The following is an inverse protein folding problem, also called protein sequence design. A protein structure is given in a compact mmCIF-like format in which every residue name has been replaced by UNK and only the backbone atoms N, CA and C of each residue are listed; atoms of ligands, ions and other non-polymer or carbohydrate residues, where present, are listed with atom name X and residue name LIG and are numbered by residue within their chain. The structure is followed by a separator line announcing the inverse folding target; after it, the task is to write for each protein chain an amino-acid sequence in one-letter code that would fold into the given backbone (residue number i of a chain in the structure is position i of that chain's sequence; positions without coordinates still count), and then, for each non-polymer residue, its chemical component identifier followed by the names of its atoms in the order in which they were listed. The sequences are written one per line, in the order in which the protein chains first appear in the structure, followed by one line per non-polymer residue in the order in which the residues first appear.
data_IF_083470703619
#
_entry.id   IF_083470703619
#
_cell.length_a   1.000
_cell.length_b   1.000
_cell.length_c   1.000
_cell.angle_alpha   90.00
_cell.angle_beta   90.00
_cell.angle_gamma   90.00
#
_symmetry.space_group_name_H-M   'P 1'
#
loop_
_entity.id
_entity.type
_entity.pdbx_description
1 polymer ?
#
# COMPACT_ATOMS: atom_id res chain seq x y z
N UNK A 1 -17.49 -39.72 26.89
CA UNK A 1 -18.35 -39.64 25.23
C UNK A 1 -18.31 -38.70 24.23
N UNK A 2 -16.73 -37.93 24.03
CA UNK A 2 -16.42 -36.35 23.52
C UNK A 2 -17.27 -37.01 21.73
N UNK A 3 -18.26 -36.05 21.94
CA UNK A 3 -19.01 -35.52 20.71
C UNK A 3 -17.71 -35.49 19.16
N UNK A 4 -18.30 -35.73 18.19
CA UNK A 4 -17.53 -35.53 17.11
C UNK A 4 -16.90 -34.19 16.41
N UNK A 5 -15.65 -34.06 16.43
CA UNK A 5 -15.01 -33.06 15.31
C UNK A 5 -14.82 -34.16 13.71
N UNK A 6 -15.38 -34.70 13.18
CA UNK A 6 -15.47 -35.14 11.94
C UNK A 6 -14.47 -33.70 10.86
N UNK A 7 -13.26 -33.94 10.68
CA UNK A 7 -12.60 -32.60 10.06
C UNK A 7 -13.32 -33.40 8.17
N UNK A 8 -14.91 -32.90 8.14
CA UNK A 8 -15.06 -32.63 6.69
C UNK A 8 -13.76 -31.85 5.97
N UNK A 9 -12.99 -32.62 5.50
CA UNK A 9 -12.05 -32.35 3.97
C UNK A 9 -13.10 -32.40 2.79
N UNK A 10 -13.71 -31.17 2.75
CA UNK A 10 -14.13 -31.02 1.19
C UNK A 10 -13.57 -31.67 0.24
N UNK A 11 -14.38 -32.81 -0.26
CA UNK A 11 -13.85 -33.75 -1.24
C UNK A 11 -14.55 -33.39 -2.24
N UNK A 12 -14.69 -31.96 -2.79
CA UNK A 12 -15.28 -31.40 -4.32
C UNK A 12 -14.64 -30.33 -4.77
N UNK A 13 -13.01 -29.90 -4.81
CA UNK A 13 -12.47 -29.47 -5.33
C UNK A 13 -11.97 -30.05 -6.85
N UNK A 14 -12.53 -29.05 -7.82
CA UNK A 14 -11.77 -30.06 -9.27
C UNK A 14 -10.39 -29.94 -9.25
N UNK A 15 -9.71 -30.53 -9.73
CA UNK A 15 -8.45 -30.75 -9.85
C UNK A 15 -7.73 -29.56 -9.92
N UNK A 16 -8.28 -28.60 -10.99
CA UNK A 16 -7.79 -27.60 -11.17
C UNK A 16 -7.41 -26.39 -10.46
N UNK A 17 -8.48 -26.42 -9.63
CA UNK A 17 -8.59 -25.42 -8.06
C UNK A 17 -7.65 -25.68 -7.44
N UNK A 18 -7.16 -26.81 -6.94
CA UNK A 18 -6.60 -27.46 -6.07
C UNK A 18 -4.80 -27.12 -6.53
N UNK A 19 -4.90 -26.89 -8.11
CA UNK A 19 -3.43 -26.45 -8.15
C UNK A 19 -3.07 -25.13 -8.47
N UNK A 20 -4.46 -24.73 -8.86
CA UNK A 20 -4.03 -23.01 -8.72
C UNK A 20 -3.67 -22.58 -7.32
N UNK A 21 -4.44 -23.19 -6.46
CA UNK A 21 -4.49 -22.75 -4.72
C UNK A 21 -3.32 -23.09 -4.34
N UNK A 22 -2.28 -23.96 -4.97
CA UNK A 22 -0.99 -24.44 -4.47
C UNK A 22 -0.30 -23.26 -5.30
N UNK A 23 -0.38 -23.28 -6.37
CA UNK A 23 0.46 -22.11 -6.94
C UNK A 23 0.18 -20.38 -6.40
N UNK A 24 -0.58 -20.24 -5.93
CA UNK A 24 -1.01 -18.79 -5.51
C UNK A 24 -0.51 -18.87 -4.23
N UNK A 25 -0.12 -20.17 -3.11
CA UNK A 25 -0.18 -20.67 -1.81
C UNK A 25 1.44 -20.14 -1.86
N UNK A 26 2.05 -20.42 -2.78
CA UNK A 26 3.44 -20.93 -3.60
C UNK A 26 4.58 -19.12 -4.26
N UNK A 27 3.14 -18.77 -4.29
CA UNK A 27 3.81 -16.85 -4.25
C UNK A 27 3.54 -17.05 -5.98
N UNK A 28 2.89 -17.88 -7.26
CA UNK A 28 3.10 -17.97 -7.80
C UNK A 28 1.80 -17.40 -8.77
N UNK A 29 1.75 -17.16 -10.02
CA UNK A 29 0.54 -16.28 -10.45
C UNK A 29 -0.68 -17.79 -10.77
N UNK A 30 -1.33 -16.84 -10.42
CA UNK A 30 -2.75 -18.39 -10.49
C UNK A 30 -3.04 -18.79 -12.05
N UNK A 31 -2.75 -17.95 -12.81
CA UNK A 31 -2.32 -17.97 -14.47
C UNK A 31 -1.16 -18.84 -15.10
N UNK A 32 -0.81 -19.48 -15.17
CA UNK A 32 0.86 -19.69 -15.55
C UNK A 32 1.26 -19.26 -16.72
N UNK A 33 0.30 -18.54 -17.78
CA UNK A 33 0.85 -17.77 -18.89
C UNK A 33 0.41 -16.12 -18.32
N UNK A 34 0.47 -15.73 -16.95
CA UNK A 34 0.17 -14.46 -16.73
C UNK A 34 1.63 -13.89 -16.24
N UNK A 35 1.98 -14.25 -15.61
CA UNK A 35 3.77 -13.71 -15.68
C UNK A 35 4.54 -14.57 -14.45
N UNK A 36 5.48 -14.84 -15.38
CA UNK A 36 6.35 -15.99 -14.80
C UNK A 36 7.84 -15.84 -16.09
N UNK A 37 9.02 -17.10 -15.68
CA UNK A 37 9.99 -17.39 -17.06
C UNK A 37 9.51 -17.82 -17.97
N UNK A 38 8.09 -18.39 -17.93
CA UNK A 38 7.95 -19.04 -19.14
C UNK A 38 7.28 -18.02 -20.37
N UNK A 39 6.63 -16.34 -19.77
CA UNK A 39 5.93 -15.92 -20.63
C UNK A 39 7.25 -14.53 -20.70
N UNK A 40 7.56 -13.95 -19.92
CA UNK A 40 8.78 -13.53 -19.35
C UNK A 40 10.45 -13.44 -20.68
N UNK A 41 10.84 -14.70 -20.83
CA UNK A 41 11.57 -14.82 -21.29
C UNK A 41 11.86 -14.98 -22.75
N UNK A 42 12.67 -14.68 -23.58
CA UNK A 42 12.45 -14.95 -25.04
C UNK A 42 12.17 -16.01 -25.22
N UNK A 43 11.22 -16.36 -26.67
CA UNK A 43 10.85 -17.85 -26.72
C UNK A 43 12.48 -18.41 -27.78
N UNK A 44 13.20 -17.56 -28.49
CA UNK A 44 14.63 -17.82 -28.92
C UNK A 44 15.87 -17.04 -28.70
N UNK A 45 16.97 -17.04 -29.23
CA UNK A 45 17.66 -16.34 -29.21
C UNK A 45 18.77 -16.74 -30.79
N UNK A 46 19.59 -15.66 -30.80
CA UNK A 46 20.18 -15.66 -31.61
C UNK A 46 21.69 -16.71 -32.01
N UNK A 47 22.06 -17.29 -32.61
CA UNK A 47 23.20 -18.18 -32.41
C UNK A 47 24.47 -17.25 -32.36
N UNK A 48 24.65 -16.04 -32.64
CA UNK A 48 25.53 -15.27 -32.75
C UNK A 48 25.55 -14.45 -31.49
N UNK A 49 24.33 -14.67 -30.58
CA UNK A 49 24.71 -14.30 -28.80
C UNK A 49 24.13 -12.61 -29.33
N UNK A 50 23.39 -11.69 -30.60
CA UNK A 50 22.28 -11.19 -30.17
C UNK A 50 21.28 -11.14 -29.77
N UNK A 51 21.09 -9.86 -28.86
CA UNK A 51 19.76 -9.96 -28.30
C UNK A 51 18.35 -10.09 -29.02
N UNK A 52 17.32 -10.71 -28.25
CA UNK A 52 15.72 -10.76 -29.55
C UNK A 52 15.58 -9.83 -29.45
N UNK A 53 14.81 -9.40 -30.61
CA UNK A 53 13.73 -8.13 -30.19
C UNK A 53 12.63 -8.07 -29.62
N UNK A 54 12.18 -6.96 -28.61
CA UNK A 54 10.88 -7.26 -28.09
C UNK A 54 9.42 -7.45 -28.30
N UNK A 55 9.08 -8.44 -28.26
CA UNK A 55 7.99 -8.97 -28.96
C UNK A 55 6.82 -7.96 -28.04
N UNK A 56 5.94 -7.38 -29.40
CA UNK A 56 4.42 -6.21 -28.66
C UNK A 56 3.91 -6.20 -27.99
N UNK A 57 3.45 -7.61 -27.33
CA UNK A 57 2.98 -8.10 -26.47
C UNK A 57 3.77 -7.68 -24.98
N UNK A 58 5.02 -7.91 -25.16
CA UNK A 58 6.07 -8.13 -23.82
C UNK A 58 6.18 -6.38 -23.66
N UNK A 59 6.41 -6.14 -24.91
CA UNK A 59 6.15 -4.47 -24.57
C UNK A 59 5.05 -3.91 -24.07
N UNK A 60 3.92 -3.95 -24.65
CA UNK A 60 2.85 -3.63 -24.11
C UNK A 60 2.55 -4.22 -22.61
N UNK A 61 2.92 -4.72 -21.87
CA UNK A 61 3.09 -5.62 -20.87
C UNK A 61 4.12 -4.82 -19.69
N UNK A 62 5.53 -3.96 -20.44
CA UNK A 62 6.56 -3.52 -19.29
C UNK A 62 6.27 -1.85 -19.48
N UNK A 63 5.41 -1.41 -20.76
CA UNK A 63 4.72 -0.09 -20.97
C UNK A 63 3.91 -0.09 -19.40
N UNK A 64 2.83 -0.57 -19.33
CA UNK A 64 1.68 -1.25 -18.53
C UNK A 64 2.21 -1.52 -17.11
N UNK A 65 3.44 -1.96 -16.47
CA UNK A 65 4.04 -2.31 -15.01
C UNK A 65 4.23 -0.90 -14.85
N UNK A 66 5.11 -0.12 -15.76
CA UNK A 66 5.43 1.34 -15.81
C UNK A 66 4.73 2.00 -15.20
N UNK A 67 3.67 2.30 -15.93
CA UNK A 67 2.75 3.25 -15.38
C UNK A 67 1.74 2.93 -14.46
N UNK A 68 1.62 1.41 -13.55
CA UNK A 68 1.34 1.22 -12.62
C UNK A 68 2.23 1.60 -11.23
N UNK A 69 3.76 1.93 -11.63
CA UNK A 69 4.75 1.95 -10.95
C UNK A 69 4.46 3.71 -10.59
N UNK A 70 4.54 4.29 -12.00
CA UNK A 70 4.49 5.36 -11.50
C UNK A 70 3.20 6.40 -10.70
N UNK A 71 2.35 5.86 -10.88
CA UNK A 71 0.91 5.95 -10.61
C UNK A 71 1.18 5.54 -8.29
N UNK A 72 1.63 4.50 -8.22
CA UNK A 72 1.99 4.36 -7.17
C UNK A 72 2.28 4.94 -6.22
N UNK A 73 4.27 5.23 -7.09
CA UNK A 73 4.88 6.18 -6.79
C UNK A 73 4.33 7.80 -6.24
N UNK A 74 3.39 8.11 -7.03
CA UNK A 74 2.74 9.70 -7.15
C UNK A 74 2.19 9.29 -5.76
N UNK A 75 0.92 8.50 -5.76
CA UNK A 75 -0.25 8.37 -4.41
C UNK A 75 0.26 8.19 -3.20
N UNK A 76 2.01 7.34 -3.23
CA UNK A 76 2.46 7.33 -1.55
C UNK A 76 3.00 8.91 -1.41
N UNK A 77 3.59 9.85 -2.45
CA UNK A 77 3.70 10.98 -2.62
C UNK A 77 2.58 12.11 -2.18
N UNK A 78 1.46 12.11 -2.34
CA UNK A 78 0.42 12.51 -1.77
C UNK A 78 0.22 12.44 -0.73
N UNK A 79 -0.37 11.19 -0.15
CA UNK A 79 -0.40 10.69 1.18
C UNK A 79 0.93 11.06 1.82
N UNK A 80 1.67 10.88 1.76
CA UNK A 80 2.91 11.32 2.45
C UNK A 80 2.42 13.23 2.62
N UNK A 81 2.36 13.68 1.75
CA UNK A 81 2.36 15.61 1.74
C UNK A 81 0.99 15.60 2.52
N UNK A 82 0.36 15.04 2.40
CA UNK A 82 -1.38 15.30 3.14
C UNK A 82 -1.27 14.99 4.80
N UNK A 83 -0.09 13.68 5.20
CA UNK A 83 -0.18 13.63 6.38
C UNK A 83 0.92 14.52 6.83
N UNK A 84 1.88 15.72 6.41
CA UNK A 84 2.99 16.24 7.06
C UNK A 84 2.04 17.55 7.28
N UNK A 85 1.02 18.04 5.96
CA UNK A 85 0.25 19.16 5.53
C UNK A 85 -0.65 19.23 7.01
N UNK A 86 -1.21 18.01 7.14
CA UNK A 86 -2.29 18.08 8.36
C UNK A 86 -1.66 17.98 10.02
N UNK A 87 -0.48 17.54 10.27
CA UNK A 87 0.01 18.18 11.13
C UNK A 87 0.79 19.41 11.54
N UNK A 88 1.20 20.18 10.24
CA UNK A 88 1.51 21.44 10.32
C UNK A 88 0.13 22.40 10.56
N UNK A 89 -0.81 22.47 10.06
CA UNK A 89 -2.20 23.21 10.29
C UNK A 89 -2.23 22.94 11.64
N UNK A 90 -2.41 21.56 12.68
CA UNK A 90 -3.01 21.20 13.56
C UNK A 90 -1.47 22.25 14.85
N UNK A 91 -0.62 22.37 14.49
CA UNK A 91 0.36 22.71 15.12
C UNK A 91 0.53 24.19 14.97
N UNK A 92 0.02 25.07 13.84
CA UNK A 92 -0.43 26.17 13.46
C UNK A 92 -1.54 26.89 14.11
N UNK A 93 -2.18 26.15 14.44
CA UNK A 93 -4.09 26.38 15.34
C UNK A 93 -3.68 26.51 16.76
N UNK A 94 -2.74 25.26 17.22
CA UNK A 94 -2.20 25.28 18.60
C UNK A 94 -1.44 26.53 19.01
N UNK A 95 -0.42 27.23 17.48
CA UNK A 95 0.46 28.28 18.59
C UNK A 95 -0.34 29.36 18.14
N UNK A 96 -0.98 29.30 17.25
CA UNK A 96 -2.30 30.88 17.40
C UNK A 96 -3.45 30.42 18.54
N UNK A 97 -3.66 29.52 19.40
CA UNK A 97 -4.68 29.76 20.40
C UNK A 97 -3.79 29.95 21.53
N UNK A 98 -2.46 29.18 21.46
CA UNK A 98 -1.47 30.13 22.54
C UNK A 98 -1.20 31.21 22.80
N UNK A 99 -0.99 31.56 21.24
CA UNK A 99 -0.61 33.73 21.02
C UNK A 99 -1.89 34.29 21.78
N UNK A 100 -3.00 33.52 21.05
CA UNK A 100 -3.97 34.10 21.53
C UNK A 100 -4.21 34.69 23.21
N UNK A 101 -4.38 33.55 23.66
CA UNK A 101 -3.98 33.28 24.93
C UNK A 101 -2.73 34.11 25.93
N UNK A 102 -1.80 34.03 25.43
CA UNK A 102 -0.72 35.07 25.83
C UNK A 102 -0.58 36.30 25.69
N UNK A 103 -1.50 36.77 24.60
CA UNK A 103 -2.00 38.71 24.48
C UNK A 103 -3.29 38.46 25.29
N UNK A 104 -3.78 38.00 26.04
CA UNK A 104 -4.73 38.50 26.59
C UNK A 104 -3.97 39.00 27.92
N UNK A 105 -4.91 40.12 28.17
CA UNK A 105 -4.84 40.56 29.60
C UNK A 105 -4.99 39.58 30.96
N UNK A 106 -4.07 40.20 31.67
CA UNK A 106 -4.37 39.56 32.93
C UNK A 106 -5.98 39.19 33.62
N UNK A 107 -6.80 38.64 34.28
CA UNK A 107 -7.99 38.82 34.69
C UNK A 107 -7.88 39.48 36.13
N UNK A 108 -9.18 40.24 35.82
CA UNK A 108 -9.73 41.13 36.24
C UNK A 108 -10.66 40.26 38.11
N UNK A 109 -11.28 41.63 38.67
CA UNK A 109 -11.90 41.20 39.66
C UNK A 109 -11.87 39.77 40.95
N UNK A 110 -12.60 39.34 40.63
CA UNK A 110 -12.65 37.68 42.33
C UNK A 110 -11.69 36.88 41.67
N UNK A 111 -11.52 36.47 40.42
CA UNK A 111 -10.70 35.81 39.66
C UNK A 111 -9.07 35.80 40.20
N UNK A 112 -8.91 37.51 40.14
CA UNK A 112 -7.55 38.28 40.72
C UNK A 112 -7.40 37.54 41.94
N UNK A 113 -8.46 37.63 43.23
CA UNK A 113 -8.00 37.96 44.41
C UNK A 113 -8.16 36.42 44.62
N UNK A 114 -8.49 35.06 44.11
CA UNK A 114 -8.18 33.84 44.79
C UNK A 114 -6.78 33.49 43.73
N UNK A 115 -6.35 33.79 42.65
CA UNK A 115 -5.02 33.39 41.92
C UNK A 115 -4.38 34.11 42.69
N UNK A 116 -3.91 35.57 43.08
CA UNK A 116 -3.01 36.58 43.40
C UNK A 116 -2.94 36.31 45.43
N UNK A 117 -3.84 35.14 46.10
CA UNK A 117 -3.64 35.17 47.54
C UNK A 117 -2.52 34.15 48.17
N UNK A 118 -1.49 34.12 47.54
CA UNK A 118 -0.51 33.03 47.62
C UNK A 118 0.62 34.06 47.78
#
# INVERSE_FOLDING_TARGET
MIQGVTLAIDQTADDREIEVRILVRNGLCANPNGFGPLTNLPDFSYKDGRTTPLGVGQQARLLKQREFAKTVVKFCKEMDFAVERHNRLQKEEEHNRQRILDSKLKPKGKQWLETGSK
#
